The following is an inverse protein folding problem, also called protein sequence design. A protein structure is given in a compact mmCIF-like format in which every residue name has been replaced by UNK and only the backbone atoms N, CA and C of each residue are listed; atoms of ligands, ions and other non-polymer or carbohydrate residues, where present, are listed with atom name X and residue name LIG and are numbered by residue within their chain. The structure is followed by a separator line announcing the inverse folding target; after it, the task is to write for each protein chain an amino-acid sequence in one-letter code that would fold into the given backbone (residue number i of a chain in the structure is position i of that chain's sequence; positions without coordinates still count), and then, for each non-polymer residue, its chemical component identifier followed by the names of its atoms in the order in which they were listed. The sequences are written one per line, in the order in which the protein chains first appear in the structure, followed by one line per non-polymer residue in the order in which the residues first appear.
data_IF_666456882672
#
_entry.id   IF_666456882672
#
_cell.length_a   1.000
_cell.length_b   1.000
_cell.length_c   1.000
_cell.angle_alpha   90.00
_cell.angle_beta   90.00
_cell.angle_gamma   90.00
#
_symmetry.space_group_name_H-M   'P 1'
#
loop_
_entity.id
_entity.type
_entity.pdbx_description
1 polymer ?
#
# COMPACT_ATOMS: atom_id res chain seq x y z
N UNK A 1 36.91 -2.90 22.16
CA UNK A 1 35.57 -3.07 22.09
C UNK A 1 35.22 -2.66 23.67
N UNK A 2 34.14 -1.27 24.31
CA UNK A 2 33.68 -1.33 25.67
C UNK A 2 32.57 -2.59 25.71
N UNK A 3 32.93 -3.57 26.85
CA UNK A 3 32.27 -4.49 27.56
C UNK A 3 31.00 -4.51 27.93
N UNK A 4 29.86 -4.81 28.12
CA UNK A 4 28.61 -4.70 28.63
C UNK A 4 28.03 -3.59 28.63
N UNK A 5 26.76 -3.27 29.70
CA UNK A 5 26.26 -1.56 29.96
C UNK A 5 26.85 -0.59 30.69
N UNK A 6 27.92 -0.35 30.08
CA UNK A 6 29.12 0.52 30.27
C UNK A 6 28.71 1.55 31.15
N UNK A 7 27.82 2.22 30.24
CA UNK A 7 26.82 3.78 30.09
C UNK A 7 26.25 3.85 31.32
N UNK A 8 24.99 2.69 31.76
CA UNK A 8 24.47 2.36 32.57
C UNK A 8 25.14 2.45 33.88
N UNK A 9 25.85 1.63 33.99
CA UNK A 9 26.75 1.14 35.07
C UNK A 9 27.79 2.93 34.99
N UNK A 10 27.73 3.69 34.50
CA UNK A 10 28.13 4.98 35.21
C UNK A 10 27.72 5.87 35.51
N UNK A 11 26.04 5.89 34.95
CA UNK A 11 24.85 6.70 35.43
C UNK A 11 25.01 6.33 36.64
N UNK A 12 25.07 4.99 36.82
CA UNK A 12 24.65 4.28 38.42
C UNK A 12 25.75 4.70 39.69
N UNK A 13 26.96 4.67 39.23
CA UNK A 13 27.95 5.35 39.89
C UNK A 13 27.81 6.54 40.24
N UNK A 14 27.64 8.03 39.10
CA UNK A 14 28.00 8.47 39.04
C UNK A 14 27.12 9.38 38.42
N UNK A 15 25.89 9.11 38.83
CA UNK A 15 24.80 9.62 38.35
C UNK A 15 24.65 10.64 36.96
N UNK A 16 23.80 11.22 36.73
CA UNK A 16 23.60 12.26 35.30
C UNK A 16 24.31 13.71 36.02
N UNK A 17 24.43 14.30 34.25
CA UNK A 17 25.13 15.45 34.86
C UNK A 17 24.10 16.34 35.41
N UNK A 18 24.66 17.39 36.02
CA UNK A 18 23.68 18.29 37.21
C UNK A 18 22.63 19.12 36.25
N UNK A 19 22.86 19.49 35.39
CA UNK A 19 21.94 20.36 34.47
C UNK A 19 21.08 19.35 33.71
N UNK A 20 21.31 17.67 33.62
CA UNK A 20 20.39 17.09 32.63
C UNK A 20 19.09 16.73 32.62
N UNK A 21 18.58 16.51 33.67
CA UNK A 21 16.97 17.10 34.08
C UNK A 21 16.27 18.45 34.00
N UNK A 22 17.01 19.07 34.02
CA UNK A 22 16.77 20.72 33.79
C UNK A 22 16.74 20.90 32.49
N UNK A 23 17.44 20.57 31.85
CA UNK A 23 17.66 20.88 30.00
C UNK A 23 16.87 19.92 29.54
N UNK A 24 16.45 18.49 30.09
CA UNK A 24 15.44 18.03 29.31
C UNK A 24 13.66 17.97 29.62
N UNK A 25 13.07 18.30 30.85
CA UNK A 25 12.47 19.08 31.14
C UNK A 25 12.07 20.56 30.19
N UNK A 26 12.93 21.82 30.10
CA UNK A 26 12.88 22.84 29.16
C UNK A 26 12.74 21.92 27.62
N UNK A 27 13.23 21.29 27.47
CA UNK A 27 13.32 20.65 25.55
C UNK A 27 11.82 20.31 25.75
N UNK A 28 11.49 19.02 26.39
CA UNK A 28 9.81 18.60 26.31
C UNK A 28 9.14 19.68 26.42
N UNK A 29 9.09 20.67 27.26
CA UNK A 29 8.23 22.02 27.20
C UNK A 29 8.09 22.35 25.70
N UNK A 30 9.18 22.94 25.26
CA UNK A 30 9.70 23.29 24.25
C UNK A 30 9.34 22.43 22.82
N UNK A 31 9.05 21.33 22.80
CA UNK A 31 8.51 20.64 21.88
C UNK A 31 7.25 21.00 21.17
N UNK A 32 6.16 21.41 21.86
CA UNK A 32 5.07 21.73 20.90
C UNK A 32 5.07 23.06 19.98
N UNK A 33 5.98 24.07 20.75
CA UNK A 33 6.13 24.94 20.12
C UNK A 33 6.72 24.65 18.69
N UNK A 34 8.11 24.04 19.01
CA UNK A 34 8.82 23.50 17.82
C UNK A 34 8.82 23.05 16.61
N UNK A 35 7.36 22.07 17.07
CA UNK A 35 6.78 20.87 16.41
C UNK A 35 5.42 21.63 15.47
N UNK A 36 5.13 23.05 15.93
CA UNK A 36 4.44 23.81 15.24
C UNK A 36 5.04 24.37 14.09
N UNK A 37 6.22 24.81 14.80
CA UNK A 37 7.14 25.92 14.18
C UNK A 37 7.64 25.21 12.59
N UNK A 38 8.19 23.98 12.79
CA UNK A 38 8.51 23.11 11.75
C UNK A 38 7.17 22.67 10.84
N UNK A 39 6.37 22.73 11.39
CA UNK A 39 5.33 22.16 10.21
C UNK A 39 4.79 23.90 9.53
N UNK A 40 4.75 24.35 10.00
CA UNK A 40 4.54 25.81 9.18
C UNK A 40 5.86 26.10 8.22
N UNK A 41 6.82 25.84 8.62
CA UNK A 41 8.30 26.47 7.80
C UNK A 41 9.14 25.47 6.83
N UNK A 42 8.49 24.41 6.98
CA UNK A 42 9.00 23.54 6.14
C UNK A 42 8.42 22.96 4.69
N UNK A 43 8.91 23.57 3.86
CA UNK A 43 8.85 23.38 2.48
C UNK A 43 9.02 22.47 1.96
N UNK A 44 7.95 22.11 0.52
CA UNK A 44 8.83 20.71 0.11
C UNK A 44 8.11 19.59 0.36
N UNK A 45 8.89 18.67 0.03
CA UNK A 45 9.18 17.50 0.65
C UNK A 45 9.06 17.09 1.85
N UNK A 46 9.65 17.61 2.44
CA UNK A 46 9.93 17.84 3.80
C UNK A 46 8.40 18.33 4.38
N UNK A 47 7.85 19.21 4.19
CA UNK A 47 6.52 19.36 4.38
C UNK A 47 5.54 18.27 4.88
N UNK A 48 5.79 17.52 3.26
CA UNK A 48 4.58 16.43 2.78
C UNK A 48 5.01 15.30 4.34
N UNK A 49 6.33 14.99 4.01
CA UNK A 49 6.94 14.32 5.13
C UNK A 49 6.23 14.42 6.69
N UNK A 50 6.70 15.53 7.07
CA UNK A 50 6.15 15.84 8.28
C UNK A 50 4.27 15.72 8.50
N UNK A 51 3.81 16.42 7.28
CA UNK A 51 2.20 15.92 7.88
C UNK A 51 2.37 14.45 7.83
N UNK A 52 2.63 13.44 6.96
CA UNK A 52 2.35 12.09 7.14
C UNK A 52 2.61 11.51 8.57
N UNK A 53 3.48 11.93 8.81
CA UNK A 53 4.21 11.50 10.46
C UNK A 53 3.03 12.14 11.31
N UNK A 54 2.62 13.53 11.14
CA UNK A 54 2.22 13.92 11.75
C UNK A 54 0.36 12.99 12.11
N UNK A 55 -0.18 13.18 11.18
CA UNK A 55 -1.42 12.11 10.87
C UNK A 55 -1.33 10.75 11.09
N UNK A 56 -0.25 10.05 11.02
CA UNK A 56 0.49 8.74 11.53
C UNK A 56 -0.20 8.59 13.20
N UNK A 57 0.92 9.51 13.64
CA UNK A 57 0.78 9.28 15.01
C UNK A 57 -0.40 9.68 15.95
N UNK A 58 -1.14 10.83 15.14
CA UNK A 58 -2.72 11.33 15.40
C UNK A 58 -3.82 10.18 15.37
N UNK A 59 -3.42 9.43 14.01
CA UNK A 59 -4.52 7.90 13.86
C UNK A 59 -4.32 7.15 14.84
N UNK A 60 -2.67 6.69 15.44
CA UNK A 60 -2.23 5.44 16.25
C UNK A 60 -2.73 6.18 17.91
N UNK A 61 -2.62 7.48 18.23
CA UNK A 61 -3.09 7.88 19.54
C UNK A 61 -4.55 7.37 19.48
N UNK A 62 -6.00 8.01 18.13
CA UNK A 62 -7.23 8.00 18.47
C UNK A 62 -7.25 6.48 18.79
N UNK A 63 -6.85 5.59 17.88
CA UNK A 63 -7.00 4.06 18.17
C UNK A 63 -6.51 3.56 19.50
N UNK A 64 -5.51 3.87 20.06
CA UNK A 64 -5.36 3.30 21.17
C UNK A 64 -5.61 4.46 22.38
N UNK A 65 -6.56 5.13 21.95
CA UNK A 65 -7.64 6.23 23.25
C UNK A 65 -8.75 5.39 22.93
N UNK A 66 -9.01 4.70 21.77
CA UNK A 66 -10.68 4.39 21.70
C UNK A 66 -10.07 2.71 22.20
N UNK A 67 -9.48 2.01 21.98
CA UNK A 67 -9.22 0.51 22.69
C UNK A 67 -9.04 0.92 23.70
N UNK A 68 -8.36 1.73 24.76
CA UNK A 68 -8.65 1.83 26.29
C UNK A 68 -9.45 2.26 26.51
N UNK A 69 -10.81 3.09 25.60
CA UNK A 69 -11.92 3.41 26.57
C UNK A 69 -12.97 2.20 25.99
N UNK A 70 -12.80 1.36 25.10
CA UNK A 70 -13.59 0.11 24.74
C UNK A 70 -13.53 -1.01 26.06
N UNK A 71 -11.87 -1.18 26.63
CA UNK A 71 -11.07 -2.50 27.27
C UNK A 71 -12.33 -1.37 28.44
N UNK A 72 -12.06 -0.25 28.68
CA UNK A 72 -12.28 0.11 30.44
C UNK A 72 -13.82 0.23 30.49
N UNK A 73 -14.89 0.46 29.39
CA UNK A 73 -16.24 -0.65 29.68
C UNK A 73 -16.44 -1.82 29.35
N UNK A 74 -16.04 -2.48 30.34
CA UNK A 74 -16.57 -4.17 29.92
C UNK A 74 -18.43 -4.05 29.97
N UNK A 75 -18.79 -4.08 28.90
CA UNK A 75 -19.82 -4.29 28.16
C UNK A 75 -19.99 -5.55 28.61
N UNK A 76 -21.32 -6.37 29.66
CA UNK A 76 -21.86 -7.37 29.56
C UNK A 76 -22.29 -7.57 28.31
N UNK A 77 -21.73 -8.40 27.17
CA UNK A 77 -22.33 -9.02 25.90
C UNK A 77 -23.20 -9.86 26.33
N UNK A 78 -24.85 -8.97 26.30
CA UNK A 78 -25.85 -9.95 26.20
C UNK A 78 -25.88 -10.53 24.94
N UNK A 79 -25.33 -11.85 24.80
CA UNK A 79 -25.80 -12.81 23.98
C UNK A 79 -27.57 -12.91 23.51
N UNK A 80 -27.67 -11.69 22.53
CA UNK A 80 -28.66 -11.45 21.44
C UNK A 80 -27.77 -11.76 20.41
N UNK A 81 -27.44 -13.36 20.71
CA UNK A 81 -26.68 -13.89 19.18
C UNK A 81 -27.71 -13.85 17.95
N UNK A 82 -27.90 -13.19 17.45
CA UNK A 82 -29.23 -12.57 16.59
C UNK A 82 -29.55 -14.08 15.72
N UNK A 83 -30.58 -14.59 16.08
CA UNK A 83 -30.83 -16.59 15.88
C UNK A 83 -30.89 -16.25 14.52
N UNK A 84 -29.72 -16.94 13.34
CA UNK A 84 -29.76 -15.91 12.10
C UNK A 84 -30.59 -17.25 11.07
N UNK A 85 -31.53 -17.88 11.56
CA UNK A 85 -32.66 -18.27 11.24
C UNK A 85 -34.07 -18.45 10.84
N UNK A 86 -34.87 -18.26 10.72
CA UNK A 86 -36.43 -18.55 10.62
C UNK A 86 -36.87 -17.07 10.77
N UNK A 87 -37.41 -16.35 9.45
CA UNK A 87 -38.59 -15.94 9.75
C UNK A 87 -39.48 -15.56 8.27
N UNK A 88 -38.54 -15.89 6.87
CA UNK A 88 -39.71 -15.87 5.95
C UNK A 88 -39.07 -16.57 4.96
N UNK A 89 -39.36 -17.67 4.91
CA UNK A 89 -39.20 -18.83 3.53
C UNK A 89 -39.47 -18.56 2.48
N UNK A 90 -40.68 -18.24 2.53
CA UNK A 90 -41.61 -17.64 1.28
C UNK A 90 -40.76 -16.59 0.54
N UNK A 91 -40.33 -15.63 1.09
CA UNK A 91 -39.17 -14.23 0.57
C UNK A 91 -37.81 -14.95 -0.08
N UNK A 92 -37.67 -16.04 0.80
CA UNK A 92 -36.68 -16.84 0.83
C UNK A 92 -36.45 -17.38 -1.14
N UNK A 93 -37.56 -17.98 -1.19
CA UNK A 93 -37.79 -18.91 -2.20
C UNK A 93 -38.26 -17.89 -3.60
N UNK A 94 -38.55 -17.01 -3.27
CA UNK A 94 -38.77 -15.56 -4.43
C UNK A 94 -36.85 -15.36 -4.42
N UNK A 95 -36.43 -14.97 -3.41
CA UNK A 95 -35.03 -14.54 -3.50
C UNK A 95 -34.05 -15.39 -4.11
N UNK A 96 -34.26 -17.06 -3.78
CA UNK A 96 -33.45 -18.07 -4.70
C UNK A 96 -33.83 -17.76 -6.28
N UNK A 97 -35.23 -17.50 -6.59
CA UNK A 97 -35.38 -17.63 -7.78
C UNK A 97 -35.38 -15.82 -8.93
N UNK A 98 -34.86 -14.84 -8.01
CA UNK A 98 -34.25 -13.35 -8.35
C UNK A 98 -32.63 -14.12 -9.17
N UNK A 99 -31.85 -14.68 -7.75
CA UNK A 99 -30.77 -15.52 -7.41
C UNK A 99 -30.40 -16.35 -8.47
N UNK A 100 -31.56 -17.10 -9.21
CA UNK A 100 -32.06 -17.75 -10.05
C UNK A 100 -31.07 -16.94 -11.65
N UNK A 101 -32.23 -16.49 -11.83
CA UNK A 101 -32.19 -15.22 -12.92
C UNK A 101 -31.16 -14.23 -12.73
N UNK A 102 -30.48 -14.22 -12.06
CA UNK A 102 -29.24 -13.48 -11.31
C UNK A 102 -27.89 -14.68 -12.18
N UNK A 103 -28.24 -15.21 -12.02
CA UNK A 103 -27.15 -16.17 -12.30
C UNK A 103 -26.91 -16.32 -13.44
N UNK A 104 -27.95 -16.17 -14.78
CA UNK A 104 -27.45 -15.56 -15.84
C UNK A 104 -26.44 -14.48 -16.23
N UNK A 105 -26.68 -13.49 -15.05
CA UNK A 105 -25.58 -12.51 -15.15
C UNK A 105 -23.56 -13.18 -14.78
N UNK A 106 -23.89 -14.06 -14.44
CA UNK A 106 -22.83 -14.84 -13.51
C UNK A 106 -21.68 -15.34 -14.36
N UNK A 107 -21.56 -15.54 -15.72
CA UNK A 107 -20.25 -16.01 -16.76
C UNK A 107 -19.89 -14.32 -16.88
N UNK A 108 -19.82 -13.44 -16.80
CA UNK A 108 -19.61 -12.00 -17.41
C UNK A 108 -18.08 -12.31 -16.42
N UNK A 109 -17.29 -11.90 -16.96
CA UNK A 109 -15.46 -11.42 -16.38
C UNK A 109 -15.85 -10.24 -15.88
N UNK A 110 -14.77 -10.52 -14.77
CA UNK A 110 -14.51 -9.31 -13.84
C UNK A 110 -14.41 -8.23 -14.22
N UNK A 111 -13.96 -8.18 -15.84
CA UNK A 111 -12.85 -7.34 -16.72
C UNK A 111 -14.15 -7.41 -18.25
N UNK A 112 -15.36 -6.73 -18.40
CA UNK A 112 -16.07 -7.41 -19.64
C UNK A 112 -15.29 -6.50 -20.81
N UNK A 113 -14.92 -4.90 -20.62
CA UNK A 113 -14.71 -4.44 -21.76
C UNK A 113 -12.92 -3.50 -20.98
N UNK A 114 -12.78 -3.70 -22.06
CA UNK A 114 -10.75 -3.46 -21.56
C UNK A 114 -10.38 -2.56 -22.70
N UNK A 115 -9.63 -1.13 -22.17
CA UNK A 115 -9.21 -0.24 -23.15
C UNK A 115 -8.55 -0.50 -24.28
N UNK A 116 -8.98 -0.87 -25.63
CA UNK A 116 -8.32 -0.96 -26.49
C UNK A 116 -6.97 -0.78 -26.53
N UNK A 117 -5.67 -1.64 -27.15
CA UNK A 117 -4.47 -0.73 -27.15
C UNK A 117 -4.25 -0.29 -28.68
N UNK A 118 -3.43 0.49 -29.21
CA UNK A 118 -3.28 0.80 -30.35
C UNK A 118 -1.71 -0.08 -30.93
N UNK A 119 -1.60 -0.33 -31.91
CA UNK A 119 -0.58 -1.03 -32.34
C UNK A 119 0.98 -0.29 -32.71
N UNK A 120 0.75 1.13 -32.50
CA UNK A 120 1.76 1.80 -32.14
C UNK A 120 2.30 2.09 -30.56
N UNK A 121 1.87 1.53 -29.67
CA UNK A 121 1.61 1.41 -28.21
C UNK A 121 2.19 0.21 -28.16
N UNK A 122 2.20 -1.18 -28.76
CA UNK A 122 2.37 -2.49 -29.00
C UNK A 122 3.26 -2.53 -29.38
N UNK A 123 3.67 -1.99 -30.56
CA UNK A 123 4.85 -2.10 -31.25
C UNK A 123 5.85 -1.08 -31.54
N UNK A 124 7.20 -1.60 -30.73
CA UNK A 124 8.35 -0.08 -31.24
C UNK A 124 8.83 -0.32 -33.04
N UNK A 125 8.81 0.31 -33.36
CA UNK A 125 9.61 0.41 -34.79
C UNK A 125 11.45 0.01 -34.26
N UNK A 126 11.97 -1.03 -34.92
CA UNK A 126 13.14 -1.08 -34.69
C UNK A 126 14.09 -0.83 -36.45
N UNK A 127 14.95 -0.06 -36.50
CA UNK A 127 15.94 0.27 -37.32
C UNK A 127 17.25 -0.60 -37.53
N UNK A 128 17.08 -1.04 -38.90
CA UNK A 128 18.25 -2.35 -38.98
C UNK A 128 19.56 -1.36 -40.45
N UNK A 129 20.67 -2.03 -40.11
CA UNK A 129 21.19 -1.67 -41.20
C UNK A 129 22.46 -0.46 -40.69
N UNK A 130 23.91 -0.41 -41.13
CA UNK A 130 24.68 0.64 -41.01
C UNK A 130 24.02 2.15 -40.78
N UNK A 131 23.42 2.42 -42.21
CA UNK A 131 22.23 3.66 -42.02
C UNK A 131 21.26 4.08 -41.62
N UNK A 132 20.65 2.99 -40.83
CA UNK A 132 19.33 2.85 -40.49
C UNK A 132 18.64 2.77 -40.83
N UNK A 133 18.09 2.99 -42.43
CA UNK A 133 17.19 3.27 -42.96
C UNK A 133 15.77 2.24 -43.16
N UNK A 134 16.53 0.78 -43.06
CA UNK A 134 15.39 0.10 -42.99
C UNK A 134 14.55 -0.59 -41.77
N UNK A 135 13.19 -0.22 -42.07
CA UNK A 135 12.12 -0.01 -40.73
C UNK A 135 11.12 -1.30 -40.48
N UNK A 136 11.32 -2.43 -41.05
CA UNK A 136 10.53 -3.53 -40.96
C UNK A 136 10.15 -4.50 -39.88
N UNK A 137 11.22 -4.53 -38.86
CA UNK A 137 10.89 -5.14 -37.89
C UNK A 137 10.61 -4.50 -36.85
N UNK A 138 10.04 -5.13 -35.76
CA UNK A 138 8.66 -4.89 -34.85
C UNK A 138 9.25 -5.31 -33.72
N UNK A 139 9.27 -4.55 -32.30
CA UNK A 139 9.82 -5.11 -31.15
C UNK A 139 8.16 -5.09 -30.32
N UNK A 140 7.82 -5.93 -29.41
CA UNK A 140 6.75 -5.81 -28.91
C UNK A 140 7.13 -5.62 -27.08
N UNK A 141 6.38 -4.25 -26.49
CA UNK A 141 6.71 -3.41 -25.71
C UNK A 141 6.15 -4.34 -24.67
N UNK A 142 5.11 -4.43 -24.64
CA UNK A 142 3.99 -5.18 -23.56
C UNK A 142 4.97 -6.56 -23.27
N UNK A 143 4.12 -7.16 -22.30
CA UNK A 143 4.30 -8.50 -21.93
C UNK A 143 3.67 -9.44 -22.39
N UNK A 144 4.43 -10.82 -22.87
CA UNK A 144 3.65 -11.64 -24.01
C UNK A 144 4.42 -13.03 -23.47
N UNK A 145 3.60 -13.92 -23.60
CA UNK A 145 3.90 -15.52 -23.24
C UNK A 145 3.87 -16.19 -24.31
N UNK A 146 5.30 -17.01 -24.21
CA UNK A 146 6.02 -17.98 -25.11
C UNK A 146 6.11 -19.09 -24.15
N UNK A 147 5.84 -19.97 -25.13
CA UNK A 147 5.42 -21.53 -25.08
C UNK A 147 6.90 -22.22 -24.70
N UNK A 148 7.31 -23.08 -23.58
CA UNK A 148 8.33 -24.05 -23.66
C UNK A 148 9.15 -24.40 -24.70
N UNK A 149 8.63 -24.65 -25.58
CA UNK A 149 9.12 -25.27 -26.97
C UNK A 149 9.78 -24.04 -27.61
N UNK A 150 9.84 -22.85 -27.27
CA UNK A 150 10.16 -21.59 -28.23
C UNK A 150 11.04 -21.92 -28.38
N UNK A 151 11.60 -21.56 -30.11
CA UNK A 151 13.24 -21.06 -30.12
C UNK A 151 12.56 -19.86 -31.48
N UNK A 152 13.77 -18.70 -31.00
CA UNK A 152 13.94 -17.68 -32.16
C UNK A 152 14.26 -18.29 -33.74
N UNK A 153 13.28 -17.34 -33.97
CA UNK A 153 13.65 -16.97 -35.35
C UNK A 153 14.87 -16.70 -35.63
N UNK A 154 15.70 -17.19 -37.51
CA UNK A 154 16.79 -16.85 -37.22
C UNK A 154 16.79 -15.00 -37.74
N UNK A 155 17.31 -14.00 -36.94
CA UNK A 155 17.33 -12.61 -36.95
C UNK A 155 17.15 -12.12 -38.82
N UNK A 156 17.26 -12.50 -39.25
CA UNK A 156 16.53 -12.33 -41.13
C UNK A 156 15.17 -12.43 -41.25
N UNK A 157 14.91 -13.43 -40.88
CA UNK A 157 13.42 -14.36 -40.82
C UNK A 157 12.26 -13.43 -39.91
N UNK A 158 12.90 -13.07 -38.78
CA UNK A 158 12.17 -12.45 -37.63
C UNK A 158 11.64 -11.16 -37.60
N UNK A 159 10.68 -10.78 -37.95
CA UNK A 159 10.08 -9.23 -38.22
C UNK A 159 9.49 -8.70 -36.66
N UNK A 160 8.55 -10.30 -36.03
CA UNK A 160 8.10 -9.32 -34.71
C UNK A 160 9.18 -10.21 -33.35
N UNK A 161 9.73 -9.26 -32.94
CA UNK A 161 10.56 -9.57 -31.73
C UNK A 161 9.89 -8.85 -30.66
N UNK A 162 9.52 -10.67 -29.98
CA UNK A 162 9.29 -10.82 -28.57
C UNK A 162 10.66 -10.70 -27.42
N UNK A 163 11.02 -9.80 -27.03
CA UNK A 163 12.20 -9.89 -25.78
C UNK A 163 12.22 -10.75 -25.00
#
# INVERSE_FOLDING_TARGET
MPQGDYIELHRKRYGYRRDYFELKRKKEARQPHKHSEIAQKARGIKGKIIAKKNYAEKALMKKTLAMHEESSTRHNVDDDVHEGASSNISTLSNSIKQKRKERAGKWEVPLPKVRPVAEDEMFKVLRTGKRKTKQWKRMITKATFVGPGFTRKPPKYERFIRP
#
